data_IF_164522717037
#
_entry.id   IF_164522717037
#
_cell.length_a   1.000
_cell.length_b   1.000
_cell.length_c   1.000
_cell.angle_alpha   90.00
_cell.angle_beta   90.00
_cell.angle_gamma   90.00
#
_symmetry.space_group_name_H-M   'P 1'
#
loop_
_entity.id
_entity.type
_entity.pdbx_description
1 polymer ?
#
# COMPACT_ATOMS: atom_id res chain seq x y z
N UNK A 1 3.46 12.36 13.56
CA UNK A 1 4.44 12.47 12.38
C UNK A 1 5.18 10.99 11.94
N UNK A 2 5.45 11.10 11.13
CA UNK A 2 6.10 9.75 10.95
C UNK A 2 7.73 9.91 11.19
N UNK A 3 8.59 8.94 11.70
CA UNK A 3 9.76 8.62 12.11
C UNK A 3 10.79 8.62 10.71
N UNK A 4 10.03 8.19 10.05
CA UNK A 4 10.31 7.29 8.73
C UNK A 4 10.86 8.51 7.95
N UNK A 5 12.51 8.13 7.46
CA UNK A 5 12.96 8.98 6.49
C UNK A 5 13.22 8.27 5.41
N UNK A 6 13.18 9.08 4.11
CA UNK A 6 13.86 8.59 2.79
C UNK A 6 14.16 9.53 2.18
N UNK A 7 15.89 9.62 0.98
CA UNK A 7 16.27 10.12 0.74
C UNK A 7 15.92 10.08 -0.56
N UNK A 8 16.14 11.43 -1.24
CA UNK A 8 15.99 11.71 -1.97
C UNK A 8 16.23 10.91 -3.47
N UNK A 9 17.28 10.42 -3.94
CA UNK A 9 17.17 9.09 -4.55
C UNK A 9 16.58 7.96 -4.48
N UNK A 10 16.74 7.84 -2.78
CA UNK A 10 15.55 6.72 -2.77
C UNK A 10 13.89 6.56 -3.15
N UNK A 11 13.57 7.93 -3.19
CA UNK A 11 12.10 8.74 -3.44
C UNK A 11 12.06 8.81 -4.90
N UNK A 12 13.07 8.65 -5.75
CA UNK A 12 12.78 8.64 -6.96
C UNK A 12 12.99 7.18 -7.86
N UNK A 13 13.80 6.28 -6.82
CA UNK A 13 13.20 4.66 -7.20
C UNK A 13 11.97 4.38 -7.37
N UNK A 14 11.39 4.58 -5.40
CA UNK A 14 9.85 4.55 -5.23
C UNK A 14 9.09 5.07 -6.52
N UNK A 15 9.20 6.08 -6.66
CA UNK A 15 8.52 6.80 -7.98
C UNK A 15 8.54 6.09 -8.93
N UNK A 16 9.81 5.90 -9.63
CA UNK A 16 9.47 5.26 -10.78
C UNK A 16 8.97 3.58 -10.94
N UNK A 17 9.28 3.10 -9.87
CA UNK A 17 8.87 1.82 -9.42
C UNK A 17 7.64 1.47 -9.06
N UNK A 18 6.74 2.48 -8.52
CA UNK A 18 5.15 2.58 -8.61
C UNK A 18 4.84 3.09 -9.93
N UNK A 19 4.96 4.35 -10.63
CA UNK A 19 5.14 4.61 -12.16
C UNK A 19 5.08 3.31 -13.06
N UNK A 20 6.27 2.39 -13.19
CA UNK A 20 5.77 1.00 -13.80
C UNK A 20 5.49 0.13 -13.76
N UNK A 21 4.68 -0.01 -12.00
CA UNK A 21 3.66 -0.90 -11.77
C UNK A 21 1.96 -0.68 -12.37
N UNK A 22 2.12 1.02 -12.06
CA UNK A 22 0.52 1.62 -12.24
C UNK A 22 0.47 1.59 -13.85
N UNK A 23 1.35 1.73 -14.73
CA UNK A 23 1.06 1.76 -16.02
C UNK A 23 0.61 -0.39 -16.55
N UNK A 24 1.38 -0.59 -15.93
CA UNK A 24 1.37 -2.62 -15.91
C UNK A 24 -0.26 -2.94 -15.92
N UNK A 25 -0.64 -2.39 -14.62
CA UNK A 25 -1.68 -3.24 -14.34
C UNK A 25 -3.05 -2.29 -14.40
N UNK A 26 -2.60 -1.01 -15.10
CA UNK A 26 -3.69 -0.31 -15.31
C UNK A 26 -4.48 0.55 -14.71
N UNK A 27 -4.04 0.75 -13.15
CA UNK A 27 -4.42 1.43 -11.79
C UNK A 27 -4.75 2.75 -12.07
N UNK A 28 -6.12 3.17 -11.33
CA UNK A 28 -6.47 4.76 -11.67
C UNK A 28 -5.61 5.73 -10.74
N UNK A 29 -5.29 4.64 -9.40
CA UNK A 29 -3.86 5.55 -8.22
C UNK A 29 -3.86 4.62 -7.81
N UNK A 30 -2.42 4.88 -7.26
CA UNK A 30 -1.43 4.35 -5.88
C UNK A 30 -1.11 5.13 -5.18
N UNK A 31 -0.90 4.73 -4.12
CA UNK A 31 -0.71 5.75 -3.25
C UNK A 31 0.36 4.94 -1.77
N UNK A 32 1.38 5.03 -1.79
CA UNK A 32 2.19 4.51 -0.48
C UNK A 32 2.42 5.48 0.42
N UNK A 33 1.80 4.74 1.76
CA UNK A 33 1.41 6.15 2.70
C UNK A 33 2.04 5.16 4.25
N UNK A 34 1.82 6.13 4.74
CA UNK A 34 1.87 5.82 6.72
C UNK A 34 0.47 5.67 7.07
N UNK A 35 1.02 4.51 8.15
CA UNK A 35 -0.27 4.69 8.94
C UNK A 35 -1.09 6.03 9.42
N UNK A 36 0.03 6.51 9.77
CA UNK A 36 -0.61 7.80 10.59
C UNK A 36 -0.86 9.04 9.04
N UNK A 37 -1.20 8.24 7.90
CA UNK A 37 -1.89 9.20 7.01
C UNK A 37 -0.74 10.05 6.08
N UNK A 38 0.33 10.10 6.81
CA UNK A 38 1.60 10.74 5.52
C UNK A 38 1.60 10.23 4.75
N UNK A 39 1.76 10.56 3.09
CA UNK A 39 1.97 10.07 1.89
C UNK A 39 3.13 9.84 1.73
N UNK A 40 3.94 9.45 1.62
CA UNK A 40 5.05 8.53 0.98
C UNK A 40 5.51 8.96 -0.62
N UNK A 41 4.45 8.58 -1.37
CA UNK A 41 4.20 8.43 -2.78
C UNK A 41 3.45 8.25 -3.36
N UNK A 42 3.12 8.83 -4.61
CA UNK A 42 1.57 8.79 -5.21
C UNK A 42 2.24 8.80 -6.94
N UNK A 43 0.74 7.56 -7.43
CA UNK A 43 1.21 7.98 -8.91
C UNK A 43 -0.57 7.78 -9.66
N UNK A 44 -0.88 8.44 -10.16
CA UNK A 44 -2.44 9.08 -11.00
C UNK A 44 -2.90 10.03 -9.86
N UNK A 45 -3.82 10.25 -10.03
CA UNK A 45 -4.73 11.42 -9.53
C UNK A 45 -6.62 10.95 -9.56
N UNK A 46 -6.59 10.87 -8.33
CA UNK A 46 -8.27 11.00 -8.00
C UNK A 46 -9.10 11.89 -8.04
N UNK A 47 -8.65 13.12 -7.84
CA UNK A 47 -9.42 14.76 -8.15
C UNK A 47 -9.96 15.00 -6.41
N UNK A 48 -8.94 14.03 -5.21
CA UNK A 48 -9.69 14.35 -4.09
C UNK A 48 -8.19 14.25 -3.19
N UNK A 49 -8.03 14.80 -1.98
CA UNK A 49 -7.30 14.27 -0.71
C UNK A 49 -7.06 13.31 -0.73
N UNK A 50 -5.68 12.39 -0.62
CA UNK A 50 -4.92 11.32 -0.67
C UNK A 50 -5.33 10.84 1.09
N UNK A 51 -4.89 12.04 2.08
CA UNK A 51 -4.94 12.14 3.33
C UNK A 51 -5.65 10.88 4.01
N UNK A 52 -7.56 11.33 3.79
CA UNK A 52 -8.45 10.52 4.48
C UNK A 52 -8.35 9.50 4.13
N UNK A 53 -8.07 8.89 2.26
CA UNK A 53 -8.02 7.60 1.81
C UNK A 53 -6.69 7.02 2.75
N UNK A 54 -6.00 7.60 2.69
CA UNK A 54 -4.92 6.43 3.82
C UNK A 54 -5.32 6.44 5.13
N UNK A 55 -5.56 6.95 6.10
CA UNK A 55 -6.55 7.15 7.42
C UNK A 55 -7.22 5.94 7.47
N UNK A 56 -8.73 6.14 6.21
CA UNK A 56 -9.51 5.21 5.98
C UNK A 56 -8.78 3.51 5.29
N UNK A 57 -8.02 3.43 5.29
CA UNK A 57 -7.41 2.57 4.69
C UNK A 57 -6.87 1.47 5.73
N UNK A 58 -6.07 2.46 6.57
CA UNK A 58 -5.36 1.77 7.58
C UNK A 58 -6.39 1.11 8.51
N UNK A 59 -7.71 2.24 8.75
CA UNK A 59 -8.64 1.26 9.75
C UNK A 59 -9.07 0.00 9.02
N UNK A 60 -9.62 0.48 7.90
CA UNK A 60 -10.34 -1.10 6.88
C UNK A 60 -9.15 -2.06 7.40
N UNK A 61 -7.73 -2.25 7.23
CA UNK A 61 -6.84 -3.17 7.47
C UNK A 61 -6.83 -3.72 8.96
N UNK A 62 -6.79 -2.39 9.28
CA UNK A 62 -6.68 -2.78 11.42
C UNK A 62 -7.84 -3.64 11.78
N UNK A 63 -8.98 -3.29 10.71
CA UNK A 63 -9.98 -4.07 11.28
C UNK A 63 -9.98 -5.20 10.70
N UNK A 64 -9.64 -5.79 9.48
CA UNK A 64 -9.57 -7.18 8.74
C UNK A 64 -8.20 -7.64 9.92
N UNK A 65 -6.99 -7.17 10.66
CA UNK A 65 -5.90 -7.91 11.72
C UNK A 65 -7.25 -8.57 12.51
N UNK A 66 -8.01 -7.67 13.31
CA UNK A 66 -8.35 -8.01 14.31
C UNK A 66 -9.27 -9.37 14.09
N UNK A 67 -10.25 -9.33 12.66
CA UNK A 67 -11.00 -10.28 12.41
C UNK A 67 -10.28 -11.34 12.63
N UNK A 68 -8.79 -11.10 12.04
CA UNK A 68 -8.26 -12.34 12.10
C UNK A 68 -7.64 -13.15 13.29
N UNK A 69 -7.45 -12.56 14.20
CA UNK A 69 -7.29 -12.72 15.41
C UNK A 69 -8.51 -13.25 16.46
N UNK A 70 -9.63 -13.00 15.47
CA UNK A 70 -10.78 -13.88 16.40
C UNK A 70 -11.03 -15.07 15.65
N UNK A 71 -10.20 -15.09 14.91
CA UNK A 71 -10.59 -16.77 13.87
C UNK A 71 -9.22 -17.68 14.34
N UNK A 72 -8.87 -17.05 15.40
CA UNK A 72 -7.74 -18.34 15.50
C UNK A 72 -6.20 -17.68 15.27
N UNK A 73 -6.20 -16.45 15.12
CA UNK A 73 -4.79 -15.81 14.22
C UNK A 73 -4.51 -15.94 13.06
N UNK A 74 -5.80 -15.70 12.09
CA UNK A 74 -5.75 -15.71 10.65
C UNK A 74 -4.99 -14.35 10.47
N UNK A 75 -4.02 -14.52 9.45
CA UNK A 75 -3.39 -13.48 9.10
C UNK A 75 -3.45 -13.35 7.44
N UNK A 76 -4.22 -12.08 7.29
CA UNK A 76 -4.91 -11.54 6.44
C UNK A 76 -3.84 -10.76 5.71
N UNK A 77 -3.45 -10.66 4.55
CA UNK A 77 -2.61 -10.70 3.50
C UNK A 77 -2.78 -9.26 3.19
N UNK A 78 -4.33 -9.28 2.45
CA UNK A 78 -4.68 -8.00 1.82
C UNK A 78 -5.99 -7.45 2.36
N UNK A 79 -6.42 -6.55 1.70
CA UNK A 79 -8.14 -6.26 2.00
C UNK A 79 -8.43 -5.18 0.81
N UNK A 80 -9.59 -6.35 0.27
CA UNK A 80 -10.06 -5.47 -1.29
C UNK A 80 -11.74 -5.41 -0.93
N UNK A 81 -11.98 -4.14 -1.81
CA UNK A 81 -13.80 -3.45 -1.88
C UNK A 81 -13.80 -3.71 -3.50
N UNK A 82 -14.77 -4.38 -3.57
CA UNK A 82 -15.07 -4.28 -5.20
C UNK A 82 -16.42 -3.75 -4.98
N UNK A 83 -16.29 -2.36 -6.11
CA UNK A 83 -17.47 -1.64 -6.18
C UNK A 83 -18.05 -1.52 -8.00
N UNK A 84 -18.96 -0.81 -8.03
CA UNK A 84 -19.56 -1.01 -9.67
C UNK A 84 -18.38 -0.06 -10.58
N UNK A 85 -18.25 0.94 -10.20
CA UNK A 85 -17.25 1.52 -11.05
C UNK A 85 -15.78 1.59 -10.49
N UNK A 86 -15.34 1.15 -9.79
CA UNK A 86 -14.01 1.31 -8.96
C UNK A 86 -13.53 -0.32 -8.04
N UNK A 87 -12.59 -0.70 -7.79
CA UNK A 87 -12.53 -1.67 -6.81
C UNK A 87 -10.57 -1.18 -5.99
N UNK A 88 -10.95 -1.93 -5.22
CA UNK A 88 -9.77 -1.15 -4.25
C UNK A 88 -9.01 -2.30 -3.64
N UNK A 89 -7.76 -2.21 -3.70
CA UNK A 89 -7.01 -3.40 -3.02
C UNK A 89 -5.67 -2.93 -2.07
N UNK A 90 -6.02 -3.32 -0.59
CA UNK A 90 -4.98 -2.86 0.19
C UNK A 90 -3.96 -3.52 0.79
N UNK A 91 -2.58 -3.68 0.83
CA UNK A 91 -1.70 -4.70 1.22
C UNK A 91 -0.41 -3.52 2.07
N UNK A 92 -0.04 -4.65 3.26
CA UNK A 92 1.37 -3.92 3.85
C UNK A 92 2.62 -3.99 2.80
N UNK A 93 2.97 -2.76 3.07
CA UNK A 93 4.52 -3.12 2.71
C UNK A 93 5.61 -3.62 4.34
N UNK A 94 5.14 -2.81 5.13
CA UNK A 94 6.02 -2.82 6.56
C UNK A 94 5.05 -3.12 7.38
N UNK A 95 5.37 -3.06 8.30
CA UNK A 95 4.47 -2.94 9.99
C UNK A 95 4.01 -1.50 9.86
N UNK A 96 4.50 -0.54 9.44
CA UNK A 96 4.28 1.07 9.32
C UNK A 96 3.61 1.24 8.38
N UNK A 97 3.63 1.01 6.94
CA UNK A 97 3.46 1.07 5.65
C UNK A 97 2.54 0.68 4.93
N UNK A 98 1.66 1.21 4.26
CA UNK A 98 0.64 0.54 3.37
C UNK A 98 0.51 1.02 1.85
N UNK A 99 0.37 -0.21 1.40
CA UNK A 99 -0.16 0.29 -0.37
C UNK A 99 -1.51 0.08 -0.77
N UNK A 100 -1.89 1.47 -1.47
CA UNK A 100 -3.43 1.73 -1.60
C UNK A 100 -3.24 1.78 -3.20
N UNK A 101 -4.49 0.55 -3.74
CA UNK A 101 -4.36 0.55 -5.42
C UNK A 101 -5.92 0.60 -5.56
N UNK A 102 -6.21 1.54 -6.62
CA UNK A 102 -7.46 2.12 -6.98
C UNK A 102 -7.50 1.52 -8.94
N UNK A 103 -8.60 1.01 -8.63
CA UNK A 103 -8.53 0.60 -10.04
C UNK A 103 -10.02 0.71 -10.61
N UNK A 104 -10.01 1.24 -11.84
CA UNK A 104 -11.43 1.13 -12.72
C UNK A 104 -12.05 -0.38 -12.98
N UNK A 105 -13.27 -0.36 -12.96
CA UNK A 105 -14.55 -1.37 -12.89
C UNK A 105 -14.51 -2.06 -11.28
N UNK A 106 -15.00 -3.28 -11.82
CA UNK A 106 -15.84 -3.67 -10.14
C UNK A 106 -14.91 -5.10 -9.95
N UNK A 107 -14.01 -5.43 -10.82
CA UNK A 107 -12.83 -6.54 -10.62
C UNK A 107 -11.35 -6.39 -10.54
N UNK A 108 -11.03 -6.47 -9.86
CA UNK A 108 -9.21 -6.37 -9.33
C UNK A 108 -8.37 -6.93 -10.84
N UNK A 109 -6.96 -6.87 -10.82
CA UNK A 109 -5.90 -7.54 -12.32
C UNK A 109 -6.59 -8.81 -11.64
N UNK A 110 -5.92 -9.73 -12.62
CA UNK A 110 -5.91 -11.20 -12.38
C UNK A 110 -4.48 -11.82 -11.62
N UNK A 111 -4.35 -12.28 -10.73
CA UNK A 111 -3.34 -12.22 -9.92
C UNK A 111 -2.48 -11.06 -9.19
N UNK A 112 -3.46 -10.13 -8.90
CA UNK A 112 -3.03 -9.18 -7.96
C UNK A 112 -2.12 -9.53 -6.66
N UNK A 113 -2.32 -10.60 -6.47
CA UNK A 113 -1.71 -10.73 -4.88
C UNK A 113 -0.20 -11.33 -5.42
N UNK A 114 0.07 -11.91 -6.53
CA UNK A 114 1.58 -11.99 -7.09
C UNK A 114 2.06 -10.96 -7.37
N UNK A 115 1.36 -9.91 -8.22
CA UNK A 115 2.11 -8.99 -9.08
C UNK A 115 2.54 -8.09 -7.66
N UNK A 116 1.52 -7.73 -7.11
CA UNK A 116 1.50 -7.00 -6.20
C UNK A 116 2.56 -7.15 -4.78
N UNK A 117 3.03 -8.34 -4.66
CA UNK A 117 3.77 -8.58 -3.82
C UNK A 117 5.70 -8.43 -4.68
N UNK A 118 5.93 -8.80 -5.56
CA UNK A 118 6.41 -8.31 -6.82
C UNK A 118 7.12 -6.77 -7.11
N UNK A 119 5.72 -5.87 -6.61
CA UNK A 119 6.18 -4.73 -6.01
C UNK A 119 6.86 -4.56 -4.87
N UNK A 120 6.06 -4.83 -3.94
CA UNK A 120 6.70 -4.68 -2.41
C UNK A 120 7.89 -5.25 -2.37
N UNK A 121 8.10 -6.45 -2.50
CA UNK A 121 9.87 -6.95 -2.93
C UNK A 121 10.70 -5.77 -3.08
N UNK A 122 10.28 -5.65 -4.45
CA UNK A 122 11.25 -4.34 -5.40
C UNK A 122 11.12 -2.93 -4.29
N UNK A 123 10.02 -2.47 -3.64
CA UNK A 123 10.35 -1.52 -2.80
C UNK A 123 11.07 -1.51 -1.68
N UNK A 124 10.91 -2.20 -0.98
CA UNK A 124 11.80 -2.96 0.24
C UNK A 124 13.10 -3.15 -0.20
N UNK A 125 13.79 -3.82 -1.49
CA UNK A 125 15.27 -3.54 -2.32
C UNK A 125 15.39 -2.38 -2.10
N UNK A 126 14.35 -1.28 -2.31
CA UNK A 126 14.86 -0.24 -3.39
C UNK A 126 15.22 0.83 -2.11
N UNK A 127 14.72 0.69 -0.93
CA UNK A 127 14.78 1.33 0.30
C UNK A 127 14.82 0.41 1.60
N UNK A 128 16.27 0.61 2.09
CA UNK A 128 16.47 -0.29 3.04
C UNK A 128 15.55 0.23 4.51
N UNK A 129 15.93 1.34 4.52
CA UNK A 129 14.61 2.08 5.70
C UNK A 129 13.44 1.46 5.94
N UNK A 130 12.92 0.88 4.69
CA UNK A 130 11.60 -0.04 4.99
C UNK A 130 11.53 -1.32 5.65
N UNK A 131 12.70 -1.75 5.24
CA UNK A 131 12.65 -3.03 6.36
C UNK A 131 13.45 -2.76 8.12
N UNK A 132 14.26 -1.49 8.29
CA UNK A 132 14.94 -0.92 9.48
C UNK A 132 13.95 -0.72 10.16
N UNK A 133 12.71 0.04 9.68
CA UNK A 133 11.77 0.61 9.95
C UNK A 133 10.62 -0.45 10.49
N UNK A 134 10.87 -1.62 10.18
CA UNK A 134 9.84 -2.75 10.16
C UNK A 134 10.53 -3.40 11.83
N UNK A 135 12.01 -3.54 11.94
CA UNK A 135 12.40 -3.97 12.71
C UNK A 135 12.34 -3.72 13.99
N UNK A 136 13.10 -1.81 13.59
CA UNK A 136 12.29 -1.06 15.00
C UNK A 136 11.11 -1.07 15.77
N UNK A 137 9.96 -1.62 14.98
CA UNK A 137 8.51 -2.07 15.48
C UNK A 137 8.39 -3.11 15.98
N UNK A 138 9.08 -4.32 15.46
CA UNK A 138 9.23 -5.23 16.46
C UNK A 138 9.71 -5.45 18.15
N UNK A 139 10.72 -4.56 18.32
CA UNK A 139 11.64 -4.39 19.58
C UNK A 139 10.81 -3.74 20.53
#
# INVERSE_FOLDING_TARGET
MSDFTIFSDEAEKVQRLMMAYQASVKAEYIVLCHRDGSIIAEVGSLGIDATPLAVLSTASFDSARQVGMMLGGENFQSVSYSGENRSIYISPVDQALLLVQIFPGSKLPNRIEDINRLLVEKLVDAVPAFTQNTSRLVR
#
